data_IF_609814056944
#
_entry.id   IF_609814056944
#
_cell.length_a   1.000
_cell.length_b   1.000
_cell.length_c   1.000
_cell.angle_alpha   90.00
_cell.angle_beta   90.00
_cell.angle_gamma   90.00
#
_symmetry.space_group_name_H-M   'P 1'
#
loop_
_entity.id
_entity.type
_entity.pdbx_description
1 polymer ?
#
# COMPACT_ATOMS: atom_id res chain seq x y z
N UNK A 1 -8.21 -1.27 -12.55
CA UNK A 1 -7.91 -2.29 -11.57
C UNK A 1 -8.64 -2.66 -10.68
N UNK A 2 -8.54 -1.26 -9.46
CA UNK A 2 -8.89 -1.35 -7.94
C UNK A 2 -10.54 -1.30 -8.24
N UNK A 3 -11.19 -0.47 -9.45
CA UNK A 3 -12.69 -0.13 -9.28
C UNK A 3 -13.71 -1.48 -9.11
N UNK A 4 -12.73 -2.65 -10.07
CA UNK A 4 -13.50 -4.02 -10.73
C UNK A 4 -14.59 -4.15 -9.54
N UNK A 5 -14.34 -4.39 -8.22
CA UNK A 5 -14.99 -4.81 -6.86
C UNK A 5 -16.43 -4.11 -6.73
N UNK A 6 -15.67 -2.67 -6.92
CA UNK A 6 -17.28 -1.44 -6.90
C UNK A 6 -18.13 -1.67 -7.84
N UNK A 7 -17.58 -2.06 -8.92
CA UNK A 7 -18.40 -2.26 -10.48
C UNK A 7 -19.19 -3.21 -10.30
N UNK A 8 -18.72 -4.31 -9.27
CA UNK A 8 -19.35 -5.47 -9.50
C UNK A 8 -20.37 -5.19 -8.48
N UNK A 9 -20.56 -4.46 -7.84
CA UNK A 9 -22.01 -3.91 -7.20
C UNK A 9 -22.25 -5.02 -6.11
N UNK A 10 -21.12 -5.44 -5.48
CA UNK A 10 -21.65 -6.41 -4.07
C UNK A 10 -21.83 -5.73 -3.29
N UNK A 11 -23.28 -5.80 -2.41
CA UNK A 11 -23.79 -5.10 -1.39
C UNK A 11 -22.95 -5.12 0.05
N UNK A 12 -22.80 -3.85 0.55
CA UNK A 12 -22.13 -3.64 1.60
C UNK A 12 -23.41 -3.96 2.88
N UNK A 13 -24.43 -4.69 2.91
CA UNK A 13 -25.76 -4.42 3.88
C UNK A 13 -25.28 -3.90 5.46
N UNK A 14 -24.08 -4.59 5.74
CA UNK A 14 -23.76 -3.93 7.06
C UNK A 14 -23.09 -2.39 7.49
N UNK A 15 -22.90 -1.93 6.11
CA UNK A 15 -21.50 -0.36 6.19
C UNK A 15 -22.89 0.58 6.50
N UNK A 16 -22.58 1.78 7.17
CA UNK A 16 -23.09 2.99 7.28
C UNK A 16 -22.65 3.90 6.38
N UNK A 17 -21.66 3.65 5.38
CA UNK A 17 -20.63 4.65 4.77
C UNK A 17 -20.64 4.34 3.35
N UNK A 18 -20.88 3.33 2.96
CA UNK A 18 -20.86 2.86 1.24
C UNK A 18 -21.88 1.56 1.01
N UNK A 19 -22.23 1.99 0.13
CA UNK A 19 -23.85 0.23 -0.67
C UNK A 19 -23.03 -0.33 -0.68
N UNK A 20 -21.56 -0.50 -1.55
CA UNK A 20 -21.28 -1.28 -2.39
C UNK A 20 -19.97 -1.65 -1.42
N UNK A 21 -19.45 -3.10 -1.72
CA UNK A 21 -18.07 -3.02 -1.14
C UNK A 21 -17.07 -2.56 -1.92
N UNK A 22 -15.69 -2.02 -1.48
CA UNK A 22 -14.80 -1.39 -2.30
C UNK A 22 -13.27 -1.57 -1.64
N UNK A 23 -12.20 -1.55 -2.33
CA UNK A 23 -11.20 -1.81 -1.92
C UNK A 23 -9.98 -1.03 -2.07
N UNK A 24 -9.26 -1.17 -1.35
CA UNK A 24 -7.85 0.08 -0.89
C UNK A 24 -6.53 -1.07 -0.74
N UNK A 25 -5.51 -0.48 -1.37
CA UNK A 25 -4.50 -1.35 -2.32
C UNK A 25 -3.06 -0.34 -1.83
N UNK A 26 -2.07 -1.23 -1.08
CA UNK A 26 -0.38 -0.47 -1.03
C UNK A 26 -0.14 -1.60 -2.18
N UNK A 27 0.50 -0.63 -2.71
CA UNK A 27 1.76 -1.47 -3.85
C UNK A 27 3.35 -1.09 -2.97
N UNK A 28 4.33 -1.49 -3.32
CA UNK A 28 5.35 -1.45 -3.29
C UNK A 28 6.24 -1.71 -4.68
N UNK A 29 6.87 -1.10 -4.93
CA UNK A 29 7.79 -1.43 -6.24
C UNK A 29 9.17 -1.27 -5.53
N UNK A 30 10.26 -2.35 -6.41
CA UNK A 30 11.43 -2.53 -5.52
C UNK A 30 12.14 -2.67 -6.76
N UNK A 31 13.11 -2.10 -7.13
CA UNK A 31 14.51 -2.51 -7.54
C UNK A 31 14.98 -3.30 -7.14
N UNK A 32 15.19 -4.78 -7.64
CA UNK A 32 15.73 -6.02 -7.19
C UNK A 32 17.63 -6.38 -6.28
N UNK A 33 17.84 -5.11 -5.27
CA UNK A 33 18.96 -5.07 -5.40
C UNK A 33 19.56 -5.52 -4.11
N UNK A 34 20.36 -5.97 -3.51
CA UNK A 34 21.18 -7.17 -2.51
C UNK A 34 20.56 -6.09 -1.34
N UNK A 35 20.27 -4.57 -1.06
CA UNK A 35 20.07 -4.03 -0.06
C UNK A 35 18.65 -4.00 0.29
N UNK A 36 17.34 -4.96 -0.04
CA UNK A 36 16.20 -4.55 0.63
C UNK A 36 15.80 -6.00 0.84
N UNK A 37 15.20 -6.36 1.81
CA UNK A 37 14.77 -7.51 2.49
C UNK A 37 13.31 -7.59 1.44
N UNK A 38 12.60 -8.86 1.78
CA UNK A 38 11.14 -8.94 1.79
C UNK A 38 10.39 -8.32 2.49
N UNK A 39 10.93 -8.24 3.98
CA UNK A 39 10.38 -7.24 4.78
C UNK A 39 10.56 -5.77 4.69
N UNK A 40 11.38 -5.41 4.09
CA UNK A 40 11.22 -4.07 3.78
C UNK A 40 9.98 -3.85 2.57
N UNK A 41 10.10 -4.89 1.63
CA UNK A 41 9.23 -4.82 0.72
C UNK A 41 7.57 -4.92 1.34
N UNK A 42 7.14 -5.70 2.40
CA UNK A 42 5.79 -5.57 3.09
C UNK A 42 5.69 -4.67 4.04
N UNK A 43 6.85 -4.30 4.70
CA UNK A 43 6.28 -2.65 5.19
C UNK A 43 6.05 -1.75 4.32
N UNK A 44 6.73 -1.96 3.55
CA UNK A 44 6.35 -0.09 2.61
C UNK A 44 4.98 -0.71 1.85
N UNK A 45 4.75 -1.18 1.22
CA UNK A 45 3.44 -2.39 0.80
C UNK A 45 2.45 -1.48 2.15
N UNK A 46 2.55 -1.83 3.52
CA UNK A 46 1.54 -1.44 4.33
C UNK A 46 1.38 -0.46 4.34
N UNK A 47 2.68 0.20 4.75
CA UNK A 47 2.64 2.18 4.68
C UNK A 47 1.80 2.96 3.52
N UNK A 48 2.18 1.78 2.62
CA UNK A 48 1.08 2.53 1.19
C UNK A 48 -0.32 2.47 1.74
N UNK A 49 -1.00 1.16 1.81
CA UNK A 49 -1.78 1.05 2.33
C UNK A 49 -2.54 1.82 3.32
N UNK A 50 -1.82 2.05 4.47
CA UNK A 50 -2.15 2.76 5.56
C UNK A 50 -2.65 4.22 4.58
N UNK A 51 -1.83 4.83 4.03
CA UNK A 51 -2.03 5.81 3.53
C UNK A 51 -2.98 6.12 2.07
N UNK A 52 -3.81 5.10 1.78
CA UNK A 52 -4.63 4.83 1.21
C UNK A 52 -5.79 4.84 1.51
N UNK A 53 -6.34 4.32 2.74
CA UNK A 53 -7.11 4.00 3.96
C UNK A 53 -7.30 5.56 4.54
N UNK A 54 -5.77 6.09 4.80
CA UNK A 54 -5.97 7.45 5.74
C UNK A 54 -6.71 8.66 4.61
N UNK A 55 -6.26 8.63 3.46
CA UNK A 55 -6.86 9.65 2.08
C UNK A 55 -8.21 9.24 1.67
N UNK A 56 -8.96 8.34 2.23
CA UNK A 56 -10.27 8.03 2.10
C UNK A 56 -10.70 6.94 1.20
N UNK A 57 -9.76 6.20 1.49
CA UNK A 57 -10.29 4.60 1.17
C UNK A 57 -10.59 4.27 -0.55
N UNK A 58 -10.60 3.45 -1.30
CA UNK A 58 -11.52 3.12 -2.66
C UNK A 58 -9.88 3.65 -4.05
N UNK A 59 -8.86 3.18 -3.19
CA UNK A 59 -7.67 3.83 -4.46
C UNK A 59 -6.51 2.79 -4.10
N UNK A 60 -5.51 2.83 -4.62
CA UNK A 60 -3.96 2.56 -5.00
C UNK A 60 -3.10 3.62 -4.21
N UNK A 61 -2.32 3.37 -3.16
CA UNK A 61 -1.35 4.15 -3.20
C UNK A 61 0.07 3.03 -3.64
N UNK A 62 1.25 4.02 -4.25
CA UNK A 62 2.09 3.15 -4.63
C UNK A 62 3.35 3.73 -4.15
N UNK A 63 4.16 3.16 -2.90
CA UNK A 63 5.58 3.76 -2.57
C UNK A 63 6.71 2.52 -3.51
N UNK A 64 7.93 3.56 -3.48
CA UNK A 64 9.11 2.73 -3.69
C UNK A 64 10.36 2.71 -2.59
N UNK A 65 11.28 1.60 -2.58
CA UNK A 65 12.16 1.66 -1.91
C UNK A 65 13.52 1.78 -3.19
N UNK A 66 13.96 2.53 -3.34
CA UNK A 66 14.83 3.20 -4.37
C UNK A 66 16.12 3.42 -3.52
N UNK A 67 17.23 2.88 -4.07
CA UNK A 67 18.37 3.35 -3.53
C UNK A 67 18.45 5.13 -3.60
N UNK A 68 18.13 5.61 -2.56
CA UNK A 68 18.56 7.10 -2.21
C UNK A 68 20.15 6.79 -1.86
N UNK A 69 21.11 7.42 -2.23
CA UNK A 69 22.71 7.43 -2.05
C UNK A 69 22.68 8.51 -0.72
N UNK A 70 22.27 7.94 0.38
CA UNK A 70 22.72 8.30 1.51
C UNK A 70 21.66 7.44 2.71
N UNK A 71 22.49 6.49 3.10
CA UNK A 71 22.60 5.69 4.33
C UNK A 71 23.87 5.81 5.15
N UNK A 72 24.18 6.68 5.85
CA UNK A 72 24.58 6.35 6.70
C UNK A 72 24.09 5.53 7.66
N UNK A 73 24.10 3.86 7.73
CA UNK A 73 24.29 3.15 9.16
C UNK A 73 24.97 3.70 10.19
N UNK A 74 24.13 5.11 10.89
CA UNK A 74 24.39 4.85 12.07
C UNK A 74 24.30 3.48 13.63
N UNK A 75 25.26 2.64 13.52
CA UNK A 75 25.49 1.71 13.81
C UNK A 75 25.73 1.88 15.06
N UNK A 76 24.61 2.89 16.07
CA UNK A 76 25.13 2.44 17.95
C UNK A 76 24.03 1.85 18.38
N UNK A 77 24.88 0.59 18.02
CA UNK A 77 24.58 -0.29 19.40
C UNK A 77 25.56 -0.61 20.39
#
# INVERSE_FOLDING_TARGET
MIYALSEAKIPHSGSKISEHVTVSAGICVIECFREYTIQDAIRTADEALYTAKSAGRNRAEIHSLNRTGLHIRNDND
#
